data_IF_258789316202
#
_entry.id   IF_258789316202
#
_cell.length_a   1.000
_cell.length_b   1.000
_cell.length_c   1.000
_cell.angle_alpha   90.00
_cell.angle_beta   90.00
_cell.angle_gamma   90.00
#
_symmetry.space_group_name_H-M   'P 1'
#
loop_
_entity.id
_entity.type
_entity.pdbx_description
1 polymer ?
#
# COMPACT_ATOMS: atom_id res chain seq x y z
N UNK A 1 -1.93 -0.54 14.90
CA UNK A 1 -3.41 -1.15 13.68
C UNK A 1 -3.93 0.04 13.18
N UNK A 2 -4.15 -0.45 11.93
CA UNK A 2 -4.36 0.16 10.53
C UNK A 2 -6.04 -0.22 10.49
N UNK A 3 -7.28 0.64 10.66
CA UNK A 3 -8.79 0.70 10.38
C UNK A 3 -8.21 0.61 9.03
N UNK A 4 -9.37 -0.66 8.21
CA UNK A 4 -9.79 -0.02 7.14
C UNK A 4 -10.74 -0.86 6.64
N UNK A 5 -12.07 -0.29 6.56
CA UNK A 5 -13.86 -0.62 6.11
C UNK A 5 -13.44 -1.31 4.85
N UNK A 6 -14.03 -2.39 4.53
CA UNK A 6 -14.07 -3.52 3.54
C UNK A 6 -15.57 -3.51 3.69
N UNK A 7 -15.94 -3.39 2.67
CA UNK A 7 -17.49 -4.38 2.51
C UNK A 7 -17.47 -5.67 2.02
N UNK A 8 -18.06 -6.35 2.47
CA UNK A 8 -18.39 -7.76 2.09
C UNK A 8 -18.07 -8.71 0.62
N UNK A 9 -18.45 -7.43 0.05
CA UNK A 9 -18.70 -7.77 -1.23
C UNK A 9 -17.67 -6.48 -2.42
N UNK A 10 -16.22 -6.64 -1.21
CA UNK A 10 -15.31 -5.81 -2.07
C UNK A 10 -14.74 -6.72 -2.96
N UNK A 11 -14.46 -7.55 -2.82
CA UNK A 11 -13.91 -9.04 -3.91
C UNK A 11 -14.38 -9.26 -5.32
N UNK A 12 -16.10 -9.03 -5.35
CA UNK A 12 -17.14 -8.55 -5.80
C UNK A 12 -17.55 -7.65 -7.04
N UNK A 13 -16.56 -6.17 -6.43
CA UNK A 13 -17.22 -5.12 -6.99
C UNK A 13 -16.32 -5.44 -8.76
N UNK A 14 -17.35 -4.62 -9.86
CA UNK A 14 -17.13 -5.50 -10.87
C UNK A 14 -16.07 -4.52 -12.18
N UNK A 15 -15.71 -3.40 -10.88
CA UNK A 15 -14.16 -2.55 -11.00
C UNK A 15 -13.10 -3.56 -11.43
N UNK A 16 -12.81 -4.30 -10.08
CA UNK A 16 -11.97 -5.12 -9.65
C UNK A 16 -11.72 -6.59 -10.59
N UNK A 17 -12.89 -6.93 -11.33
CA UNK A 17 -13.31 -8.48 -12.51
C UNK A 17 -12.25 -8.05 -12.78
N UNK A 18 -11.66 -7.38 -13.90
CA UNK A 18 -10.33 -7.32 -14.75
C UNK A 18 -8.88 -7.44 -14.57
N UNK A 19 -9.09 -7.28 -13.06
CA UNK A 19 -7.58 -7.39 -12.68
C UNK A 19 -6.77 -8.40 -11.90
N UNK A 20 -6.19 -8.64 -12.24
CA UNK A 20 -5.00 -9.86 -11.38
C UNK A 20 -4.96 -9.58 -10.21
N UNK A 21 -5.58 -10.45 -9.15
CA UNK A 21 -5.44 -10.67 -7.92
C UNK A 21 -4.03 -10.36 -7.59
N UNK A 22 -2.83 -9.76 -8.01
CA UNK A 22 -1.88 -9.17 -7.04
C UNK A 22 -2.20 -8.01 -7.21
N UNK A 23 -2.79 -7.25 -8.85
CA UNK A 23 -3.14 -5.94 -8.68
C UNK A 23 -4.09 -5.58 -7.40
N UNK A 24 -5.40 -6.65 -7.33
CA UNK A 24 -5.83 -6.18 -6.32
C UNK A 24 -5.98 -6.02 -4.98
N UNK A 25 -4.66 -6.94 -4.42
CA UNK A 25 -4.12 -6.63 -3.46
C UNK A 25 -3.15 -5.63 -2.99
N UNK A 26 -2.03 -4.89 -4.48
CA UNK A 26 -1.43 -3.64 -4.10
C UNK A 26 -2.53 -2.82 -4.19
N UNK A 27 -3.78 -2.52 -4.96
CA UNK A 27 -4.51 -1.70 -4.13
C UNK A 27 -4.82 -1.44 -2.78
N UNK A 28 -5.55 -2.69 -2.44
CA UNK A 28 -5.78 -2.54 -1.00
C UNK A 28 -4.48 -2.08 -0.34
N UNK A 29 -3.34 -2.35 -0.09
CA UNK A 29 -2.11 -1.84 0.73
C UNK A 29 -2.09 -0.39 0.45
N UNK A 30 -2.80 -0.12 -1.16
CA UNK A 30 -2.43 1.50 -0.97
C UNK A 30 -3.85 2.25 0.32
N UNK A 31 -4.69 1.48 -0.22
CA UNK A 31 -6.03 1.73 0.90
C UNK A 31 -5.49 2.00 1.90
N UNK A 32 -4.95 0.78 2.61
CA UNK A 32 -4.26 0.70 4.38
C UNK A 32 -3.44 1.62 4.76
N UNK A 33 -2.24 1.72 3.72
CA UNK A 33 -1.22 2.87 3.41
C UNK A 33 -2.10 4.34 4.08
N UNK A 34 -3.00 4.58 3.72
CA UNK A 34 -3.64 5.92 3.60
C UNK A 34 -4.39 6.16 4.75
N UNK A 35 -5.04 4.64 5.19
CA UNK A 35 -5.75 4.89 6.48
C UNK A 35 -4.64 5.07 7.84
N UNK A 36 -3.68 4.44 7.62
CA UNK A 36 -2.55 4.17 8.46
C UNK A 36 -2.10 5.49 9.20
N UNK A 37 -1.86 6.60 7.48
CA UNK A 37 -1.10 7.65 7.60
C UNK A 37 -2.36 9.22 8.09
N UNK A 38 -1.62 10.36 8.09
CA UNK A 38 -2.60 11.56 7.56
C UNK A 38 -3.10 11.95 6.24
N UNK A 39 -3.07 10.56 5.40
CA UNK A 39 -2.98 11.12 3.72
C UNK A 39 -4.66 10.46 3.61
N UNK A 40 -5.57 11.60 4.37
CA UNK A 40 -7.35 10.99 4.45
C UNK A 40 -8.03 11.71 2.58
N UNK A 41 -7.11 12.36 2.32
CA UNK A 41 -7.21 12.69 0.76
C UNK A 41 -6.98 11.51 -0.72
N UNK A 42 -6.63 10.41 0.29
CA UNK A 42 -5.85 9.28 -0.66
C UNK A 42 -4.99 9.61 -1.30
N UNK A 43 -4.49 10.47 -1.25
CA UNK A 43 -2.92 11.15 -1.70
C UNK A 43 -1.69 10.62 -1.27
N UNK A 44 -0.99 10.09 -2.92
CA UNK A 44 0.17 9.39 -2.25
C UNK A 44 1.36 9.57 -2.80
N UNK A 45 2.62 9.76 -2.50
CA UNK A 45 4.00 9.85 -3.54
C UNK A 45 3.57 8.86 -4.56
N UNK A 46 4.42 9.16 -5.85
CA UNK A 46 4.12 7.28 -6.98
C UNK A 46 4.98 6.70 -6.19
N UNK A 47 6.13 7.23 -5.04
CA UNK A 47 7.25 6.16 -4.79
C UNK A 47 6.77 5.48 -3.51
N UNK A 48 6.15 5.97 -2.68
CA UNK A 48 5.04 5.19 -1.92
C UNK A 48 3.98 4.60 -2.04
N UNK A 49 3.06 4.90 -3.39
CA UNK A 49 1.73 3.73 -4.14
C UNK A 49 2.96 2.45 -4.44
N UNK A 50 3.87 2.71 -4.85
CA UNK A 50 5.06 1.25 -5.41
C UNK A 50 5.25 0.58 -4.22
N UNK A 51 5.87 1.45 -3.32
CA UNK A 51 6.40 0.17 -2.20
C UNK A 51 5.04 0.24 -1.05
N UNK A 52 3.58 0.34 -1.62
CA UNK A 52 2.73 -0.38 -0.79
C UNK A 52 2.25 -1.40 -0.51
N UNK A 53 3.14 -2.73 -1.59
CA UNK A 53 3.06 -3.72 -1.41
C UNK A 53 4.20 -4.21 -1.82
N UNK A 54 4.15 -5.62 -1.64
CA UNK A 54 5.46 -6.71 -2.30
C UNK A 54 5.15 -7.27 -3.75
N UNK A 55 4.53 -6.20 -4.42
CA UNK A 55 4.08 -6.80 -5.90
C UNK A 55 5.39 -6.93 -6.58
N UNK A 56 5.37 -7.86 -7.69
CA UNK A 56 6.48 -7.93 -8.28
C UNK A 56 7.08 -7.48 -9.50
N UNK A 57 5.90 -6.31 -10.09
CA UNK A 57 6.11 -4.80 -11.00
C UNK A 57 4.83 -4.23 -10.17
N UNK A 58 5.07 -2.78 -9.16
CA UNK A 58 4.44 -2.16 -8.42
C UNK A 58 3.54 -1.45 -9.55
N UNK A 59 5.11 -0.69 -10.51
CA UNK A 59 4.71 0.20 -11.80
C UNK A 59 3.58 0.06 -12.39
N UNK A 60 3.39 -1.66 -13.29
CA UNK A 60 2.92 -1.30 -14.29
C UNK A 60 1.09 -1.98 -13.27
N UNK A 61 1.49 -2.38 -11.85
CA UNK A 61 0.17 -2.51 -11.82
C UNK A 61 -0.41 -1.56 -11.12
N UNK A 62 0.21 0.07 -10.91
CA UNK A 62 -0.72 1.24 -10.57
C UNK A 62 -1.30 1.59 -11.80
N UNK A 63 -0.34 1.53 -13.14
CA UNK A 63 -0.81 1.94 -14.59
C UNK A 63 -2.11 1.19 -15.03
N UNK A 64 -2.17 -0.41 -14.53
CA UNK A 64 -3.51 -1.29 -14.69
C UNK A 64 -4.99 -1.11 -13.80
N UNK A 65 -4.59 -0.39 -12.57
CA UNK A 65 -5.98 -0.22 -11.65
C UNK A 65 -5.84 1.24 -11.69
N UNK A 66 -5.22 2.33 -12.29
CA UNK A 66 -5.46 3.59 -13.26
C UNK A 66 -6.43 3.54 -14.11
N UNK A 67 -6.06 2.64 -15.23
CA UNK A 67 -6.78 1.74 -16.28
C UNK A 67 -7.89 1.70 -15.63
N UNK A 68 -7.95 0.84 -14.57
CA UNK A 68 -9.41 0.50 -14.31
C UNK A 68 -10.56 1.21 -13.62
N UNK A 69 -9.72 2.67 -13.56
CA UNK A 69 -10.25 3.61 -12.80
C UNK A 69 -10.50 4.13 -11.33
N UNK A 70 -9.42 3.18 -10.80
CA UNK A 70 -9.72 3.21 -9.47
C UNK A 70 -8.90 4.07 -8.58
N UNK A 71 -7.58 4.27 -9.50
CA UNK A 71 -6.45 5.32 -9.11
C UNK A 71 -6.38 6.59 -10.60
N UNK A 72 -6.48 8.03 -9.22
CA UNK A 72 -5.68 8.99 -10.66
C UNK A 72 -4.18 9.06 -10.45
N UNK A 73 -3.49 9.29 -11.24
CA UNK A 73 -2.20 9.35 -11.48
C UNK A 73 -2.09 10.98 -12.18
N UNK A 74 -1.38 11.83 -11.06
CA UNK A 74 -0.88 13.50 -11.43
C UNK A 74 0.31 13.53 -11.61
N UNK A 75 1.13 13.32 -12.82
CA UNK A 75 2.54 13.49 -12.24
C UNK A 75 3.51 12.70 -11.66
N UNK A 76 3.74 12.84 -10.10
CA UNK A 76 4.45 12.24 -9.01
C UNK A 76 3.68 12.03 -7.89
N UNK A 77 1.80 12.44 -8.40
CA UNK A 77 1.57 11.90 -7.11
C UNK A 77 0.04 10.93 -7.60
N UNK A 78 0.19 10.33 -6.70
CA UNK A 78 -1.14 8.74 -7.28
C UNK A 78 -2.23 9.45 -6.40
N UNK A 79 -3.60 9.25 -6.60
CA UNK A 79 -4.58 9.43 -5.54
C UNK A 79 -5.58 7.91 -5.63
N UNK A 80 -5.94 7.21 -4.28
CA UNK A 80 -6.99 7.21 -4.74
C UNK A 80 -8.63 7.29 -4.21
N UNK A 81 -8.79 6.85 -5.57
CA UNK A 81 -10.65 7.77 -6.30
C UNK A 81 -11.33 7.49 -4.93
N UNK A 82 -11.85 6.37 -4.49
CA UNK A 82 -13.04 6.13 -3.73
C UNK A 82 -12.74 5.86 -1.79
N UNK A 83 -11.34 6.48 -1.61
CA UNK A 83 -11.02 6.44 -0.40
C UNK A 83 -11.37 6.97 1.31
N UNK A 84 -12.53 7.59 0.59
CA UNK A 84 -13.59 8.17 2.08
C UNK A 84 -14.46 7.22 2.09
N UNK A 85 -14.65 6.13 1.73
CA UNK A 85 -15.34 4.50 1.95
C UNK A 85 -14.26 3.82 2.89
N UNK A 86 -13.23 4.17 2.60
CA UNK A 86 -12.84 3.29 3.31
C UNK A 86 -11.93 3.50 4.70
N UNK A 87 -11.87 5.09 5.09
CA UNK A 87 -11.19 6.11 5.92
C UNK A 87 -12.03 5.83 6.98
N UNK A 88 -11.48 5.60 8.30
CA UNK A 88 -12.45 5.46 9.61
C UNK A 88 -13.32 7.40 9.82
N UNK A 89 -14.09 7.03 9.88
CA UNK A 89 -14.78 8.38 10.32
C UNK A 89 -13.90 9.41 11.51
N UNK A 90 -14.24 10.46 11.31
CA UNK A 90 -13.30 11.61 12.36
C UNK A 90 -13.51 11.05 13.84
N UNK A 91 -14.94 10.47 14.45
CA UNK A 91 -15.13 10.55 15.51
C UNK A 91 -14.16 9.32 16.60
N UNK A 92 -13.80 8.34 15.21
CA UNK A 92 -12.68 7.24 15.23
C UNK A 92 -11.21 7.59 15.46
N UNK A 93 -11.52 8.07 14.59
CA UNK A 93 -10.03 8.68 14.73
C UNK A 93 -9.31 9.80 15.64
N UNK A 94 -10.47 10.72 16.27
CA UNK A 94 -10.38 11.34 17.53
C UNK A 94 -10.30 10.67 18.53
N UNK A 95 -10.70 9.54 18.83
CA UNK A 95 -10.66 8.19 19.84
C UNK A 95 -9.66 7.96 20.24
N UNK A 96 -8.91 7.30 18.54
CA UNK A 96 -7.64 6.58 18.53
C UNK A 96 -6.76 7.25 19.05
N UNK A 97 -6.65 9.12 18.96
CA UNK A 97 -5.09 10.16 19.35
C UNK A 97 -5.69 10.29 20.47
N UNK A 98 -6.69 10.09 21.00
CA UNK A 98 -7.23 10.54 22.43
C UNK A 98 -6.21 9.51 23.09
N UNK A 99 -6.77 8.17 22.96
CA UNK A 99 -6.25 6.63 23.55
C UNK A 99 -4.67 6.53 23.56
N UNK A 100 -4.11 7.31 22.35
CA UNK A 100 -2.93 7.25 22.23
C UNK A 100 -2.04 7.92 22.84
N UNK A 101 -2.27 9.39 23.17
CA UNK A 101 -1.60 10.16 24.04
C UNK A 101 -2.28 9.78 25.42
N UNK A 102 -3.30 9.29 25.85
CA UNK A 102 -3.91 8.66 27.29
C UNK A 102 -2.94 7.77 27.59
N UNK A 103 -2.04 6.60 26.56
CA UNK A 103 -1.60 5.62 26.68
C UNK A 103 -0.03 5.75 26.90
N UNK A 104 0.87 7.16 25.73
CA UNK A 104 1.71 7.81 26.63
C UNK A 104 2.08 8.32 27.41
N UNK A 105 0.89 9.02 28.07
CA UNK A 105 0.71 9.45 29.42
C UNK A 105 1.30 8.46 30.76
N UNK A 106 0.47 6.93 30.23
CA UNK A 106 0.31 6.10 31.38
C UNK A 106 1.76 5.48 31.56
N UNK A 107 2.71 4.99 30.18
CA UNK A 107 3.90 4.98 30.18
C UNK A 107 4.70 5.70 30.88
N UNK A 108 4.65 7.15 30.43
CA UNK A 108 5.89 8.34 30.98
C UNK A 108 5.45 8.31 32.35
N UNK A 109 4.08 8.25 33.03
CA UNK A 109 4.14 8.12 34.66
C UNK A 109 4.39 6.82 35.06
N UNK A 110 4.64 5.65 34.65
CA UNK A 110 4.61 4.61 35.02
C UNK A 110 6.36 4.12 35.28
N UNK A 111 7.21 5.44 34.14
CA UNK A 111 8.78 5.20 34.11
C UNK A 111 9.07 6.35 34.87
N UNK A 112 8.39 7.13 36.13
CA UNK A 112 8.60 8.08 36.90
C UNK A 112 8.44 9.57 36.27
N UNK A 113 8.14 9.42 34.97
CA UNK A 113 8.34 10.44 33.89
C UNK A 113 6.93 11.55 34.15
N UNK A 114 7.09 12.62 35.07
CA UNK A 114 6.10 13.21 35.44
C UNK A 114 5.21 13.77 34.44
N UNK A 115 6.19 14.77 33.57
CA UNK A 115 6.20 15.93 32.55
C UNK A 115 5.24 15.73 32.01
N UNK A 116 4.03 14.65 31.28
CA UNK A 116 2.97 14.26 30.90
C UNK A 116 2.13 14.54 31.44
N UNK A 117 1.99 13.94 32.80
CA UNK A 117 1.09 14.17 33.71
C UNK A 117 0.11 15.44 34.16
N UNK A 118 -1.42 14.95 34.49
CA UNK A 118 -1.88 16.18 34.24
C UNK A 118 -2.44 16.66 36.14
N UNK A 119 -1.81 17.80 36.72
CA UNK A 119 -1.82 18.20 37.87
C UNK A 119 -3.22 17.82 38.53
N UNK A 120 -3.77 18.03 38.20
CA UNK A 120 -4.91 17.19 39.00
C UNK A 120 -4.99 15.70 39.58
N UNK A 121 -4.60 14.84 39.17
CA UNK A 121 -4.52 13.46 39.18
C UNK A 121 -3.03 13.15 39.04
N UNK A 122 -1.68 13.86 39.50
CA UNK A 122 -0.48 13.47 40.32
C UNK A 122 -0.14 14.68 41.00
N UNK A 123 0.10 14.06 42.05
CA UNK A 123 0.92 15.69 43.22
C UNK A 123 2.52 15.64 42.82
N UNK A 124 2.83 14.97 42.09
CA UNK A 124 4.77 15.27 41.33
C UNK A 124 4.51 15.94 40.16
N UNK A 125 3.35 16.03 39.51
CA UNK A 125 3.59 16.47 38.18
C UNK A 125 3.57 17.99 38.35
N UNK A 126 4.57 18.90 37.63
CA UNK A 126 4.96 20.18 37.94
C UNK A 126 3.52 20.97 37.43
N UNK A 127 3.39 21.89 38.34
CA UNK A 127 2.55 22.83 38.30
C UNK A 127 2.34 23.69 36.85
N UNK A 128 1.42 24.08 36.20
CA UNK A 128 1.21 24.26 34.69
C UNK A 128 2.13 25.97 34.70
N UNK A 129 2.07 26.58 35.53
CA UNK A 129 3.27 27.82 35.58
C UNK A 129 4.70 27.47 35.55
N UNK A 130 4.92 26.41 36.06
CA UNK A 130 6.77 25.91 36.19
C UNK A 130 6.87 25.09 34.74
N UNK A 131 6.09 25.06 33.91
CA UNK A 131 6.31 24.48 32.36
C UNK A 131 6.84 25.40 31.72
N UNK A 132 8.57 24.67 31.33
CA UNK A 132 8.91 25.57 30.28
C UNK A 132 8.05 24.84 29.13
N UNK A 133 7.87 25.81 28.37
CA UNK A 133 7.46 25.93 26.72
C UNK A 133 8.01 24.88 26.28
N UNK A 134 7.64 24.05 25.69
CA UNK A 134 8.03 23.13 24.50
C UNK A 134 8.82 24.03 23.34
N UNK A 135 10.56 24.06 23.66
CA UNK A 135 11.08 24.83 22.65
C UNK A 135 10.82 23.95 21.49
N UNK A 136 10.49 24.49 20.08
CA UNK A 136 10.34 24.00 19.13
C UNK A 136 11.66 22.78 19.16
N UNK A 137 11.75 21.68 19.55
CA UNK A 137 12.80 20.84 19.02
C UNK A 137 12.41 20.18 17.41
N UNK A 138 13.05 21.40 16.44
CA UNK A 138 13.29 20.92 14.90
C UNK A 138 14.02 19.79 14.72
N UNK A 139 12.86 19.09 14.77
CA UNK A 139 13.44 17.28 14.35
C UNK A 139 14.46 17.17 13.18
N UNK A 140 15.79 17.70 13.43
CA UNK A 140 16.31 17.18 12.15
C UNK A 140 16.28 15.70 11.83
N UNK A 141 15.85 16.15 9.90
CA UNK A 141 15.41 15.14 9.44
C UNK A 141 16.69 14.44 8.64
N UNK A 142 17.60 14.58 9.38
CA UNK A 142 18.95 13.90 8.72
C UNK A 142 19.11 12.44 9.11
N UNK A 143 18.78 11.58 8.19
CA UNK A 143 19.70 10.41 8.15
C UNK A 143 18.61 9.31 7.61
N UNK A 144 17.94 9.50 6.86
CA UNK A 144 17.19 8.23 5.72
C UNK A 144 18.05 8.27 4.53
N UNK A 145 19.17 7.43 4.10
CA UNK A 145 19.85 7.03 2.58
C UNK A 145 18.87 7.17 1.81
N UNK A 146 18.07 7.89 0.93
CA UNK A 146 17.49 8.09 -0.03
C UNK A 146 17.95 8.22 -1.27
N UNK A 147 18.85 6.58 -1.16
CA UNK A 147 19.15 5.93 -3.01
C UNK A 147 17.46 6.23 -3.43
N UNK A 148 17.95 6.60 -4.99
CA UNK A 148 17.12 6.36 -6.52
C UNK A 148 16.27 7.34 -6.57
N UNK A 149 15.78 8.37 -6.74
CA UNK A 149 15.07 9.72 -6.93
C UNK A 149 15.58 9.71 -8.54
N UNK A 150 15.93 9.12 -9.33
CA UNK A 150 16.46 9.62 -11.02
C UNK A 150 15.80 8.54 -12.01
N UNK A 151 14.93 7.72 -11.57
CA UNK A 151 13.91 6.63 -12.44
C UNK A 151 13.16 7.25 -13.23
N UNK A 152 12.84 8.35 -12.81
CA UNK A 152 11.36 8.82 -13.51
C UNK A 152 11.19 9.67 -14.88
N UNK A 153 12.50 10.50 -14.87
CA UNK A 153 12.87 11.02 -16.82
C UNK A 153 12.85 9.83 -17.82
N UNK A 154 13.29 8.75 -17.40
CA UNK A 154 13.71 7.95 -18.58
C UNK A 154 12.87 6.90 -18.87
N UNK A 155 11.48 6.62 -18.17
CA UNK A 155 11.17 5.53 -18.54
C UNK A 155 9.77 5.90 -19.34
N UNK A 156 8.93 7.42 -19.00
CA UNK A 156 7.99 7.80 -19.98
C UNK A 156 8.43 8.56 -21.43
N UNK A 157 10.02 8.74 -21.23
CA UNK A 157 10.83 8.80 -22.90
C UNK A 157 10.75 7.54 -23.82
N UNK A 158 11.23 6.52 -23.28
CA UNK A 158 11.02 4.76 -23.39
C UNK A 158 9.47 4.10 -24.14
N UNK A 159 8.48 4.67 -23.03
CA UNK A 159 7.63 4.52 -23.65
C UNK A 159 7.26 4.90 -24.93
N UNK A 160 6.79 6.08 -25.28
CA UNK A 160 6.96 6.99 -26.15
C UNK A 160 7.91 6.87 -27.43
N UNK A 161 8.88 5.72 -27.05
CA UNK A 161 10.19 5.34 -28.51
C UNK A 161 9.39 4.04 -28.77
N UNK A 162 9.52 3.08 -27.90
CA UNK A 162 8.44 2.03 -27.94
C UNK A 162 7.79 1.93 -28.75
N UNK A 163 6.45 2.89 -28.40
CA UNK A 163 5.28 3.00 -29.35
C UNK A 163 5.34 3.57 -30.63
N UNK A 164 6.62 4.45 -31.24
CA UNK A 164 6.94 4.63 -32.55
C UNK A 164 7.34 3.63 -33.60
N UNK A 165 8.19 2.29 -32.68
CA UNK A 165 8.89 1.11 -33.08
C UNK A 165 8.04 0.05 -33.38
N UNK A 166 6.67 0.21 -32.60
CA UNK A 166 5.23 -0.57 -32.95
C UNK A 166 5.65 -1.07 -34.32
N UNK A 167 4.64 -0.50 -34.99
CA UNK A 167 4.75 -0.25 -36.37
C UNK A 167 5.14 -1.17 -37.32
N UNK A 168 6.08 -1.70 -37.00
CA UNK A 168 6.74 -3.07 -38.23
C UNK A 168 7.30 -4.36 -37.30
N UNK A 169 6.31 -4.95 -36.88
CA UNK A 169 5.89 -6.58 -36.30
C UNK A 169 5.14 -6.87 -37.21
N UNK A 170 5.63 -6.85 -38.40
CA UNK A 170 4.22 -7.86 -39.54
C UNK A 170 4.91 -9.33 -39.24
N UNK A 171 4.61 -10.02 -37.97
CA UNK A 171 5.07 -11.55 -38.03
C UNK A 171 4.51 -12.01 -37.03
N UNK A 172 3.19 -12.16 -36.59
CA UNK A 172 2.51 -12.78 -35.65
C UNK A 172 1.57 -13.72 -36.22
N UNK A 173 2.30 -15.45 -36.46
CA UNK A 173 1.91 -16.33 -36.63
C UNK A 173 0.56 -16.78 -36.00
N UNK A 174 -0.45 -16.37 -36.56
CA UNK A 174 -2.07 -16.53 -35.94
C UNK A 174 -2.44 -18.11 -35.90
N UNK A 175 -2.40 -18.74 -34.01
CA UNK A 175 -2.77 -19.69 -34.37
C UNK A 175 -4.06 -19.85 -34.39
N UNK A 176 -4.49 -20.95 -35.33
CA UNK A 176 -5.48 -21.59 -35.76
C UNK A 176 -6.01 -22.22 -34.90
N UNK A 177 -7.67 -21.94 -34.30
CA UNK A 177 -8.12 -22.80 -33.16
C UNK A 177 -8.80 -24.02 -34.16
N UNK A 178 -7.65 -25.94 -33.31
CA UNK A 178 -8.38 -26.45 -33.62
C UNK A 178 -7.26 -27.60 -34.11
N UNK A 179 -5.97 -27.49 -33.54
CA UNK A 179 -5.22 -28.50 -33.62
C UNK A 179 -4.73 -28.66 -32.19
N UNK A 180 -5.61 -30.17 -31.88
CA UNK A 180 -5.22 -30.62 -30.53
C UNK A 180 -3.92 -31.35 -31.09
N UNK A 181 -2.88 -30.62 -29.72
CA UNK A 181 -1.74 -31.37 -29.65
C UNK A 181 -1.78 -32.38 -28.97
N UNK A 182 -1.66 -33.41 -29.49
CA UNK A 182 -1.49 -34.63 -28.55
C UNK A 182 -0.48 -34.79 -28.24
N UNK A 183 -0.49 -34.42 -26.67
CA UNK A 183 0.34 -34.55 -25.48
C UNK A 183 0.88 -36.10 -25.50
N UNK A 184 1.73 -36.45 -25.63
CA UNK A 184 1.95 -38.00 -25.43
C UNK A 184 2.14 -37.82 -23.98
N UNK A 185 1.15 -37.87 -22.99
CA UNK A 185 2.01 -38.50 -21.38
C UNK A 185 2.85 -39.58 -21.53
N UNK A 186 3.93 -39.57 -21.14
CA UNK A 186 4.57 -41.25 -20.89
C UNK A 186 3.90 -41.70 -19.73
N UNK A 187 3.78 -43.08 -20.19
CA UNK A 187 2.54 -43.78 -19.09
C UNK A 187 3.51 -43.74 -17.79
N UNK A 188 3.24 -43.59 -16.01
CA UNK A 188 3.50 -44.20 -14.80
C UNK A 188 4.49 -45.11 -15.24
N UNK A 189 5.67 -45.23 -13.97
CA UNK A 189 6.11 -46.17 -14.00
C UNK A 189 5.41 -47.46 -12.91
N UNK A 190 4.70 -48.53 -13.37
CA UNK A 190 4.83 -49.65 -12.73
C UNK A 190 5.09 -49.94 -11.57
N UNK A 191 5.27 -49.98 -10.15
CA UNK A 191 5.57 -50.55 -9.28
C UNK A 191 4.87 -51.90 -8.62
N UNK A 192 4.97 -52.67 -9.06
CA UNK A 192 4.41 -54.06 -9.01
C UNK A 192 5.50 -54.46 -7.69
N UNK A 193 4.53 -54.50 -6.58
CA UNK A 193 5.26 -55.34 -5.80
C UNK A 193 4.83 -56.81 -5.80
N UNK A 194 5.48 -57.82 -6.30
CA UNK A 194 5.00 -59.19 -5.85
C UNK A 194 5.57 -59.69 -4.32
N UNK A 195 4.99 -59.46 -3.69
CA UNK A 195 5.09 -60.57 -2.46
C UNK A 195 3.89 -62.15 -2.20
N UNK A 196 4.65 -62.85 -2.60
CA UNK A 196 4.57 -64.23 -2.37
C UNK A 196 4.34 -65.18 -1.39
N UNK A 197 3.82 -65.64 -1.05
CA UNK A 197 3.62 -66.84 0.01
C UNK A 197 4.72 -67.30 1.19
#
# INVERSE_FOLDING_TARGET
MSWTKLSDDFTDRADLAGLDPADRWHYLAMIQLCSRGEHLTGELRAIDARRASDHEDPAAAVQRIAAAGLLEVTGTTVRVVEIDEHIPPPSVRMKADADKRRKRRERAHKAGDHHLCLPDHCTSAAPLSSRPEPRDVTRDPGTGRDGTGRAFARAAIQTEQANKNAGEITGWATATPGQAATVNFPPPPYTGTEEAA
#
